data_IF_793109942839
#
_entry.id   IF_793109942839
#
_cell.length_a   1.000
_cell.length_b   1.000
_cell.length_c   1.000
_cell.angle_alpha   90.00
_cell.angle_beta   90.00
_cell.angle_gamma   90.00
#
_symmetry.space_group_name_H-M   'P 1'
#
loop_
_entity.id
_entity.type
_entity.pdbx_description
1 polymer ?
#
# COMPACT_ATOMS: atom_id res chain seq x y z
N UNK A 1 -4.44 -19.45 4.13
CA UNK A 1 -3.69 -19.42 2.63
C UNK A 1 -3.09 -18.11 2.42
N UNK A 2 -1.68 -17.95 2.64
CA UNK A 2 -0.94 -16.66 2.15
C UNK A 2 -1.52 -16.07 1.02
N UNK A 3 -2.15 -15.35 0.90
CA UNK A 3 -2.93 -14.34 -0.32
C UNK A 3 -1.57 -13.75 -1.57
N UNK A 4 -0.87 -12.64 -0.46
CA UNK A 4 0.22 -12.26 -1.18
C UNK A 4 1.43 -13.23 -1.59
N UNK A 5 1.48 -14.64 -1.23
CA UNK A 5 2.17 -15.52 -2.18
C UNK A 5 1.21 -16.13 -2.87
N UNK A 6 0.04 -16.38 -2.95
CA UNK A 6 -1.23 -16.68 -3.66
C UNK A 6 -1.21 -15.67 -4.96
N UNK A 7 -1.03 -14.69 -4.34
CA UNK A 7 -1.37 -13.46 -5.48
C UNK A 7 0.04 -13.28 -6.72
N UNK A 8 1.61 -13.69 -5.60
CA UNK A 8 2.31 -13.35 -6.66
C UNK A 8 3.10 -14.83 -7.39
N UNK A 9 2.68 -16.00 -6.78
CA UNK A 9 2.46 -16.75 -7.75
C UNK A 9 1.61 -16.99 -9.34
N UNK A 10 0.21 -16.21 -8.81
CA UNK A 10 -0.69 -16.19 -10.18
C UNK A 10 0.05 -15.47 -11.04
N UNK A 11 0.80 -14.15 -9.96
CA UNK A 11 1.37 -13.34 -11.77
C UNK A 11 2.37 -13.52 -12.62
N UNK A 12 3.63 -14.20 -11.61
CA UNK A 12 4.65 -15.18 -12.19
C UNK A 12 4.54 -16.00 -12.69
N UNK A 13 3.30 -16.80 -13.17
CA UNK A 13 3.07 -17.96 -13.73
C UNK A 13 2.08 -17.11 -15.20
N UNK A 14 1.49 -15.76 -15.06
CA UNK A 14 1.11 -14.98 -15.85
C UNK A 14 1.70 -13.72 -16.92
N UNK A 15 3.12 -14.36 -16.29
CA UNK A 15 3.98 -12.93 -17.25
C UNK A 15 3.79 -11.69 -16.83
N UNK A 16 3.18 -11.61 -15.35
CA UNK A 16 2.74 -10.23 -15.04
C UNK A 16 3.34 -9.78 -13.38
N UNK A 17 3.61 -8.74 -13.30
CA UNK A 17 3.62 -7.75 -12.20
C UNK A 17 2.27 -7.36 -11.66
N UNK A 18 2.48 -7.12 -9.97
CA UNK A 18 1.09 -6.79 -9.36
C UNK A 18 1.29 -4.86 -9.71
N UNK A 19 -0.09 -4.90 -9.64
CA UNK A 19 -0.34 -3.00 -9.56
C UNK A 19 -1.32 -2.95 -8.39
N UNK A 20 -0.77 -1.90 -7.15
CA UNK A 20 -1.61 -1.55 -6.35
C UNK A 20 -1.80 -0.45 -5.99
N UNK A 21 -3.05 -0.13 -5.81
CA UNK A 21 -3.31 1.82 -5.91
C UNK A 21 -3.25 1.60 -4.17
N UNK A 22 -2.91 2.55 -3.28
CA UNK A 22 -3.11 3.38 -2.76
C UNK A 22 -4.11 4.52 -2.28
N UNK A 23 -4.89 4.46 -1.60
CA UNK A 23 -6.21 5.07 -0.65
C UNK A 23 -6.33 5.30 0.49
N UNK A 24 -6.92 6.72 1.31
CA UNK A 24 -7.02 6.65 2.19
C UNK A 24 -8.65 6.29 2.67
N UNK A 25 -8.86 5.40 3.46
CA UNK A 25 -10.03 4.88 3.52
C UNK A 25 -11.12 5.87 4.18
N UNK A 26 -12.28 6.16 3.89
CA UNK A 26 -12.92 7.27 3.94
C UNK A 26 -13.13 8.98 3.26
N UNK A 27 -11.81 8.58 2.35
CA UNK A 27 -11.85 10.00 0.92
C UNK A 27 -12.80 9.63 0.11
N UNK A 28 -13.37 10.48 -0.04
CA UNK A 28 -14.12 11.87 0.69
C UNK A 28 -15.01 11.42 1.45
N UNK A 29 -15.47 10.49 1.75
CA UNK A 29 -16.39 10.06 2.80
C UNK A 29 -16.80 8.28 2.61
N UNK A 30 -17.24 7.75 4.21
CA UNK A 30 -17.27 6.36 4.16
C UNK A 30 -17.85 5.82 2.85
N UNK A 31 -18.83 6.15 2.40
CA UNK A 31 -19.86 5.82 1.36
C UNK A 31 -19.12 5.64 0.12
N UNK A 32 -18.30 6.94 -0.02
CA UNK A 32 -17.80 6.69 -1.52
C UNK A 32 -17.12 6.34 -1.30
N UNK A 33 -15.70 5.89 -0.35
CA UNK A 33 -14.68 5.50 -0.22
C UNK A 33 -14.86 3.53 -0.78
N UNK A 34 -15.74 3.53 -0.20
CA UNK A 34 -16.21 2.15 -0.22
C UNK A 34 -16.00 1.76 -1.89
N UNK A 35 -17.06 2.29 -2.51
CA UNK A 35 -17.56 2.34 -4.12
C UNK A 35 -16.38 2.51 -4.54
N UNK A 36 -15.36 3.41 -4.26
CA UNK A 36 -13.86 3.72 -4.79
C UNK A 36 -13.02 2.49 -4.54
N UNK A 37 -12.80 2.06 -3.44
CA UNK A 37 -12.24 0.64 -3.31
C UNK A 37 -12.86 -0.29 -4.10
N UNK A 38 -13.88 -1.04 -4.41
CA UNK A 38 -14.71 -1.58 -5.15
C UNK A 38 -14.12 -1.72 -6.68
N UNK A 39 -14.20 -0.34 -7.30
CA UNK A 39 -14.14 0.30 -8.56
C UNK A 39 -12.67 -0.16 -8.66
N UNK A 40 -11.54 0.22 -7.90
CA UNK A 40 -10.48 0.22 -7.85
C UNK A 40 -10.50 -1.81 -8.26
N UNK A 41 -10.53 -2.14 -7.30
CA UNK A 41 -10.24 -3.85 -7.59
C UNK A 41 -11.17 -4.40 -8.83
N UNK A 42 -12.38 -3.84 -8.92
CA UNK A 42 -13.17 -4.46 -10.27
C UNK A 42 -12.30 -4.18 -11.42
N UNK A 43 -11.40 -3.01 -11.13
CA UNK A 43 -10.61 -2.71 -12.69
C UNK A 43 -9.08 -3.42 -12.67
N UNK A 44 -8.80 -4.21 -11.92
CA UNK A 44 -7.89 -5.03 -12.12
C UNK A 44 -6.80 -4.62 -11.03
N UNK A 45 -6.80 -4.08 -9.87
CA UNK A 45 -6.08 -4.16 -8.93
C UNK A 45 -5.94 -5.38 -8.17
N UNK A 46 -4.50 -5.62 -8.31
CA UNK A 46 -3.80 -6.75 -7.85
C UNK A 46 -4.07 -6.88 -5.85
N UNK A 47 -4.11 -6.32 -5.55
CA UNK A 47 -4.04 -5.68 -4.23
C UNK A 47 -4.50 -4.23 -3.72
N UNK A 48 -4.95 -4.06 -2.72
CA UNK A 48 -5.24 -2.79 -1.78
C UNK A 48 -4.03 -1.99 -0.76
N UNK A 49 -3.43 -1.12 -0.66
CA UNK A 49 -2.98 -0.60 0.02
C UNK A 49 -3.80 0.71 0.39
N UNK A 50 -4.17 0.89 2.15
CA UNK A 50 -4.95 1.20 2.42
C UNK A 50 -4.70 2.14 3.89
N UNK A 51 -4.88 3.63 3.84
CA UNK A 51 -4.47 4.51 4.93
C UNK A 51 -5.57 4.51 5.84
N UNK A 52 -5.11 4.69 7.13
CA UNK A 52 -6.26 4.79 8.26
C UNK A 52 -5.57 6.58 8.72
N UNK A 53 -7.10 7.07 8.44
CA UNK A 53 -6.62 8.81 8.61
C UNK A 53 -6.07 9.43 10.25
N UNK A 54 -5.03 9.90 9.65
CA UNK A 54 -4.64 10.56 10.84
C UNK A 54 -3.92 12.36 10.29
N UNK A 55 -4.49 12.78 11.86
CA UNK A 55 -4.16 14.04 11.96
C UNK A 55 -2.79 14.92 11.98
N UNK A 56 -1.54 13.67 11.89
CA UNK A 56 -0.34 14.19 12.07
C UNK A 56 0.84 13.55 10.97
N UNK A 57 0.55 13.66 9.71
CA UNK A 57 0.71 12.06 8.71
C UNK A 57 2.42 12.77 8.34
N UNK A 58 3.38 12.42 9.27
CA UNK A 58 4.56 12.85 8.98
C UNK A 58 5.63 12.75 7.67
N UNK A 59 5.22 11.35 7.33
CA UNK A 59 5.80 11.16 5.95
C UNK A 59 5.14 11.05 4.93
N UNK A 60 3.93 11.89 5.13
CA UNK A 60 2.83 12.16 3.66
C UNK A 60 2.87 13.48 3.24
N UNK A 61 3.08 13.85 1.83
CA UNK A 61 2.90 14.79 0.90
C UNK A 61 1.35 15.56 1.12
N UNK A 62 1.43 16.81 0.30
CA UNK A 62 0.28 17.43 0.72
C UNK A 62 -0.79 16.85 0.02
N UNK A 63 -0.95 16.19 -0.96
CA UNK A 63 -2.02 14.89 -1.52
C UNK A 63 -2.52 14.19 -0.69
N UNK A 64 -1.82 13.33 0.40
CA UNK A 64 -2.52 12.47 0.84
C UNK A 64 -2.20 12.99 1.63
N UNK A 65 -2.01 14.19 2.85
CA UNK A 65 -2.55 14.89 3.66
C UNK A 65 -4.25 15.70 3.59
N UNK A 66 -3.97 16.36 2.33
CA UNK A 66 -5.15 16.70 1.91
C UNK A 66 -6.63 15.65 1.83
N UNK A 67 -6.37 13.93 1.83
CA UNK A 67 -7.38 12.99 1.88
C UNK A 67 -7.49 12.93 3.12
N UNK A 68 -6.59 12.68 3.86
CA UNK A 68 -6.75 12.39 5.46
C UNK A 68 -7.69 13.41 5.83
N UNK A 69 -7.49 14.53 5.75
CA UNK A 69 -8.07 16.03 6.65
C UNK A 69 -9.64 15.37 6.03
N UNK A 70 -10.09 14.84 4.53
CA UNK A 70 -11.28 15.20 3.85
C UNK A 70 -12.12 14.10 4.89
N UNK A 71 -11.35 12.45 4.74
CA UNK A 71 -11.61 11.70 5.94
C UNK A 71 -12.13 12.19 6.86
N UNK A 72 -11.20 12.90 8.10
CA UNK A 72 -11.21 13.33 9.16
C UNK A 72 -12.69 14.13 9.19
N UNK A 73 -12.88 15.21 8.62
CA UNK A 73 -14.15 16.02 8.50
C UNK A 73 -15.22 15.05 7.78
N UNK A 74 -15.01 13.91 7.44
CA UNK A 74 -15.89 13.33 7.08
C UNK A 74 -16.62 11.75 8.54
N UNK A 75 -15.59 12.34 9.36
CA UNK A 75 -15.84 11.96 10.52
C UNK A 75 -15.29 10.26 10.37
N UNK A 76 -14.35 9.68 9.65
CA UNK A 76 -13.98 8.39 9.35
C UNK A 76 -13.08 8.15 10.46
N UNK A 77 -13.42 7.15 11.50
CA UNK A 77 -12.75 6.72 12.83
C UNK A 77 -12.42 5.58 12.46
N UNK A 78 -10.85 5.13 12.96
CA UNK A 78 -10.26 3.82 12.85
C UNK A 78 -11.51 2.58 13.12
N UNK A 79 -12.48 2.69 13.61
CA UNK A 79 -13.94 1.19 13.95
C UNK A 79 -14.45 1.36 12.36
N UNK A 80 -15.05 2.36 11.91
CA UNK A 80 -15.69 2.93 10.31
C UNK A 80 -14.71 2.26 8.88
N UNK A 81 -13.09 2.59 9.25
CA UNK A 81 -12.00 2.22 8.89
C UNK A 81 -12.30 0.64 8.50
N UNK A 82 -12.47 0.13 9.53
CA UNK A 82 -12.37 -1.65 9.75
C UNK A 82 -13.31 -2.28 9.33
N UNK A 83 -15.08 -1.38 9.56
CA UNK A 83 -16.06 -2.01 9.07
C UNK A 83 -16.01 -1.80 7.67
N UNK A 84 -15.11 -1.16 6.75
CA UNK A 84 -14.58 -0.79 5.60
C UNK A 84 -14.25 -1.88 5.27
N UNK A 85 -13.49 -2.41 5.64
CA UNK A 85 -12.47 -3.30 5.36
C UNK A 85 -12.81 -4.50 5.30
N UNK A 86 -13.58 -4.94 5.97
CA UNK A 86 -14.36 -6.45 5.94
C UNK A 86 -15.73 -6.32 4.99
N UNK A 87 -16.03 -5.01 4.69
CA UNK A 87 -17.26 -5.45 3.39
C UNK A 87 -16.45 -5.87 2.03
N UNK A 88 -15.18 -4.99 2.13
CA UNK A 88 -14.30 -5.36 0.77
C UNK A 88 -14.15 -6.77 0.51
N UNK A 89 -13.72 -7.13 2.16
CA UNK A 89 -13.12 -8.43 2.16
C UNK A 89 -13.74 -9.60 1.50
N UNK A 90 -14.79 -9.27 2.56
CA UNK A 90 -16.42 -10.52 2.09
C UNK A 90 -16.74 -10.22 0.52
N UNK A 91 -16.60 -8.96 -0.21
CA UNK A 91 -16.74 -9.31 -1.49
C UNK A 91 -15.57 -9.94 -2.59
N UNK A 92 -14.09 -9.44 -2.02
CA UNK A 92 -13.02 -10.16 -2.45
C UNK A 92 -12.28 -10.78 -1.74
N UNK A 93 -13.00 -12.41 -0.76
CA UNK A 93 -12.24 -13.18 0.10
C UNK A 93 -10.18 -13.56 -0.82
N UNK A 94 -9.70 -13.61 -1.96
CA UNK A 94 -8.72 -13.70 -2.17
C UNK A 94 -8.00 -12.54 -2.67
N UNK A 95 -8.30 -11.22 -2.55
CA UNK A 95 -7.65 -9.80 -2.67
C UNK A 95 -6.77 -9.60 -1.36
N UNK A 96 -5.44 -9.60 -1.46
CA UNK A 96 -4.06 -9.02 -0.39
C UNK A 96 -4.66 -7.58 0.22
N UNK A 97 -4.80 -7.64 0.94
CA UNK A 97 -5.03 -5.76 1.66
C UNK A 97 -4.22 -5.54 2.85
N UNK A 98 -3.59 -4.66 2.49
CA UNK A 98 -2.67 -3.79 3.30
C UNK A 98 -2.62 -2.56 3.85
N UNK A 99 -2.30 -2.64 5.42
CA UNK A 99 -2.64 -0.85 5.89
C UNK A 99 -1.05 -0.76 5.70
N UNK A 100 -1.30 0.89 5.77
CA UNK A 100 -0.09 1.85 5.93
C UNK A 100 -0.46 2.77 6.76
N UNK A 101 -0.09 2.78 7.74
CA UNK A 101 0.02 3.93 8.96
C UNK A 101 0.78 4.27 9.72
N UNK A 102 0.56 4.82 11.11
CA UNK A 102 1.34 5.65 12.18
C UNK A 102 1.37 5.17 13.46
N UNK A 103 2.46 4.92 13.93
CA UNK A 103 2.61 4.29 15.32
C UNK A 103 1.52 4.70 16.25
N UNK A 104 1.10 5.81 16.07
CA UNK A 104 0.15 6.31 17.50
C UNK A 104 -1.18 5.94 17.02
N UNK A 105 -1.61 5.22 15.95
CA UNK A 105 -3.17 4.74 15.67
C UNK A 105 -2.66 3.15 16.01
N UNK A 106 -1.51 2.63 16.11
CA UNK A 106 -1.81 1.26 16.60
C UNK A 106 -1.06 1.10 18.08
N UNK A 107 -0.35 2.04 19.15
CA UNK A 107 -0.55 2.31 20.54
C UNK A 107 -1.80 2.83 21.02
N UNK A 108 -2.53 4.01 20.51
CA UNK A 108 -3.99 4.46 20.88
C UNK A 108 -5.07 3.58 21.70
N UNK A 109 -4.77 1.69 21.18
CA UNK A 109 -5.59 1.32 21.23
C UNK A 109 -4.83 0.16 22.09
N UNK A 110 -3.45 -0.08 22.04
CA UNK A 110 -2.46 -1.34 22.16
C UNK A 110 -2.82 -2.15 20.80
N UNK A 111 -1.18 -2.51 21.10
CA UNK A 111 -0.11 -2.80 19.80
C UNK A 111 -0.83 -4.59 19.63
N UNK A 112 -1.26 -5.32 20.66
CA UNK A 112 -2.21 -6.63 20.36
C UNK A 112 -3.53 -6.43 19.79
N UNK A 113 -4.15 -5.68 20.27
CA UNK A 113 -5.89 -5.07 20.44
C UNK A 113 -5.90 -4.71 18.70
N UNK A 114 -4.72 -4.01 18.77
CA UNK A 114 -5.23 -3.32 17.09
C UNK A 114 -4.85 -4.44 15.95
N UNK A 115 -3.74 -5.75 16.22
CA UNK A 115 -3.44 -6.34 15.18
C UNK A 115 -4.40 -7.51 15.43
N UNK A 116 -5.04 -7.60 16.35
CA UNK A 116 -6.22 -8.66 16.69
C UNK A 116 -7.43 -8.35 15.76
N UNK A 117 -7.68 -6.84 16.04
CA UNK A 117 -9.01 -6.54 14.79
C UNK A 117 -8.55 -6.37 13.39
N UNK A 118 -7.17 -6.15 13.08
CA UNK A 118 -6.47 -6.28 11.56
C UNK A 118 -6.69 -7.57 11.13
N UNK A 119 -6.49 -9.04 11.87
CA UNK A 119 -7.32 -9.92 11.94
C UNK A 119 -8.77 -9.87 11.63
N UNK A 120 -8.99 -9.88 12.36
CA UNK A 120 -11.06 -9.81 12.38
C UNK A 120 -11.38 -9.09 11.15
N UNK A 121 -11.31 -8.51 10.47
CA UNK A 121 -11.50 -7.28 9.81
C UNK A 121 -10.73 -8.12 8.40
N UNK A 122 -9.94 -8.88 8.00
CA UNK A 122 -9.43 -10.05 7.22
C UNK A 122 -7.85 -8.94 6.10
N UNK A 123 -7.78 -7.98 7.17
CA UNK A 123 -6.08 -7.03 6.61
C UNK A 123 -4.82 -8.37 6.28
N UNK A 124 -4.37 -8.45 5.68
CA UNK A 124 -3.10 -8.86 5.47
C UNK A 124 -1.36 -8.64 5.98
N UNK A 125 -1.65 -7.50 5.73
CA UNK A 125 -0.77 -6.68 6.10
C UNK A 125 -0.51 -5.65 6.48
N UNK A 126 0.54 -4.93 7.39
CA UNK A 126 0.77 -3.75 8.03
C UNK A 126 1.95 -3.21 8.15
N UNK A 127 2.08 -1.87 7.19
CA UNK A 127 3.49 -1.05 7.26
C UNK A 127 3.24 0.28 8.43
N UNK A 128 4.02 -0.04 9.15
CA UNK A 128 4.26 1.34 9.79
C UNK A 128 5.02 2.49 9.74
N UNK A 129 5.06 3.46 9.03
CA UNK A 129 5.81 4.39 8.09
C UNK A 129 6.39 4.89 8.97
N UNK A 130 6.67 5.28 10.69
CA UNK A 130 7.26 5.81 11.82
C UNK A 130 7.84 5.16 13.01
N UNK A 131 7.56 3.60 11.98
CA UNK A 131 8.77 2.45 12.66
C UNK A 131 9.57 2.01 12.11
N UNK A 132 10.90 2.28 12.33
CA UNK A 132 11.70 1.71 11.71
C UNK A 132 12.19 -0.24 12.26
N UNK A 133 13.11 -0.89 11.51
CA UNK A 133 13.43 -2.28 11.83
C UNK A 133 14.50 -2.33 13.28
N UNK A 134 14.76 -1.58 13.64
CA UNK A 134 14.98 -1.58 15.07
C UNK A 134 13.89 -1.51 16.37
N UNK A 135 13.43 -1.05 16.04
CA UNK A 135 12.31 -0.52 16.80
C UNK A 135 10.77 -1.27 16.62
N UNK A 136 11.18 -2.15 15.66
CA UNK A 136 9.71 -2.80 15.21
C UNK A 136 9.26 -3.62 15.93
N UNK A 137 10.27 -4.69 17.37
CA UNK A 137 10.09 -5.80 17.46
C UNK A 137 8.73 -6.25 18.46
N UNK A 138 8.24 -5.07 18.96
CA UNK A 138 6.68 -5.36 19.83
C UNK A 138 5.30 -5.89 18.33
N UNK A 139 5.57 -4.66 17.48
CA UNK A 139 4.98 -4.66 16.51
C UNK A 139 4.82 -5.89 15.42
N UNK A 140 6.26 -6.69 15.17
CA UNK A 140 6.41 -7.82 14.26
C UNK A 140 5.92 -9.14 15.46
N UNK A 141 6.16 -8.97 16.49
CA UNK A 141 6.38 -10.00 17.27
C UNK A 141 4.07 -10.01 17.52
N UNK A 142 3.63 -9.07 17.94
CA UNK A 142 2.06 -9.01 17.41
C UNK A 142 1.64 -9.29 16.41
N UNK A 143 1.74 -8.86 14.82
CA UNK A 143 1.70 -9.08 13.57
C UNK A 143 2.00 -10.37 13.38
N UNK A 144 2.55 -11.14 13.76
CA UNK A 144 3.39 -12.43 13.70
C UNK A 144 2.20 -13.41 14.33
N UNK A 145 2.01 -13.37 15.67
CA UNK A 145 1.03 -13.41 16.52
C UNK A 145 -0.53 -13.82 16.07
N UNK A 146 -0.98 -12.64 15.33
CA UNK A 146 -2.31 -12.76 14.74
C UNK A 146 -2.03 -12.56 13.23
N UNK A 147 -0.92 -13.91 12.56
CA UNK A 147 -1.12 -13.93 10.89
C UNK A 147 -0.97 -12.50 10.00
N UNK A 148 -0.58 -11.12 10.36
CA UNK A 148 -0.26 -10.65 9.98
C UNK A 148 1.60 -10.21 9.08
N UNK A 149 0.86 -9.88 7.97
CA UNK A 149 2.24 -9.77 7.45
C UNK A 149 3.13 -8.11 7.81
N UNK A 150 4.10 -8.38 8.38
CA UNK A 150 4.92 -6.85 9.04
C UNK A 150 5.56 -6.47 7.14
N UNK A 151 4.98 -5.52 6.87
CA UNK A 151 6.22 -4.54 5.54
C UNK A 151 7.04 -3.73 6.28
N UNK A 152 7.95 -3.68 5.48
CA UNK A 152 9.17 -2.93 5.53
C UNK A 152 9.32 -1.95 4.80
N UNK A 153 9.94 -0.64 4.71
CA UNK A 153 10.22 0.22 3.62
C UNK A 153 11.85 -0.02 3.50
N UNK A 154 12.42 -0.26 2.11
CA UNK A 154 13.52 -0.62 1.56
C UNK A 154 13.82 0.96 0.98
N UNK A 155 14.54 1.85 1.96
CA UNK A 155 15.00 3.37 1.56
C UNK A 155 15.95 3.45 0.30
N UNK A 156 16.10 4.59 -0.65
CA UNK A 156 17.44 4.34 -1.80
C UNK A 156 18.78 4.45 -1.11
N UNK A 157 18.92 4.67 -0.01
CA UNK A 157 19.95 5.20 1.09
C UNK A 157 20.37 4.11 2.23
N UNK A 158 19.13 2.77 2.16
CA UNK A 158 19.64 1.69 3.11
C UNK A 158 20.77 0.63 3.21
N UNK A 159 21.47 0.89 4.47
CA UNK A 159 22.61 0.02 4.32
C UNK A 159 22.52 -1.27 4.32
N UNK A 160 23.56 -2.10 3.68
CA UNK A 160 23.24 -3.45 3.87
C UNK A 160 22.72 -4.04 5.25
N UNK A 161 22.78 -3.42 6.28
CA UNK A 161 22.10 -4.46 7.53
C UNK A 161 20.83 -4.16 7.62
N UNK A 162 20.46 -2.72 7.08
CA UNK A 162 19.05 -2.16 7.19
C UNK A 162 18.17 -2.99 6.03
N UNK A 163 18.65 -3.69 4.75
CA UNK A 163 18.31 -4.16 4.06
C UNK A 163 18.12 -6.03 4.82
N UNK A 164 18.93 -6.52 5.14
CA UNK A 164 18.64 -7.51 6.01
C UNK A 164 17.97 -7.82 6.90
N UNK A 165 17.84 -6.86 7.31
CA UNK A 165 16.81 -6.64 8.70
C UNK A 165 15.39 -6.67 8.04
N UNK A 166 15.21 -5.75 6.70
CA UNK A 166 13.85 -5.54 6.39
C UNK A 166 13.53 -7.11 5.35
N UNK A 167 14.34 -7.71 4.95
CA UNK A 167 14.67 -9.20 4.53
C UNK A 167 13.97 -10.08 6.17
N UNK A 168 14.68 -10.32 6.99
CA UNK A 168 14.78 -11.25 7.91
C UNK A 168 13.00 -10.88 8.88
N UNK A 169 13.06 -9.50 8.70
CA UNK A 169 11.68 -9.17 9.41
C UNK A 169 10.40 -9.16 8.69
N UNK A 170 10.69 -8.94 7.61
CA UNK A 170 9.61 -8.35 6.25
C UNK A 170 8.71 -9.92 6.13
N UNK A 171 7.64 -9.43 5.76
CA UNK A 171 6.76 -10.39 5.45
C UNK A 171 5.09 -9.71 4.04
N UNK A 172 4.91 -10.93 3.21
CA UNK A 172 3.99 -10.10 2.03
C UNK A 172 5.09 -9.59 0.93
N UNK A 173 5.12 -8.64 1.11
CA UNK A 173 6.17 -8.10 0.02
C UNK A 173 7.27 -6.58 0.49
N UNK A 174 8.34 -6.02 0.14
CA UNK A 174 9.05 -5.49 0.61
C UNK A 174 8.35 -4.10 -0.31
N UNK A 175 8.13 -2.75 0.80
CA UNK A 175 8.07 -1.43 0.17
C UNK A 175 9.76 -0.41 -0.56
N UNK A 176 9.88 -1.13 -2.02
CA UNK A 176 10.81 -0.30 -2.11
C UNK A 176 10.88 0.94 -2.39
N UNK A 177 11.55 2.14 -2.09
CA UNK A 177 11.38 3.21 -2.51
C UNK A 177 11.93 3.67 -3.50
N UNK A 178 11.57 4.16 -4.94
CA UNK A 178 12.01 4.99 -5.83
C UNK A 178 13.04 6.20 -5.68
N UNK A 179 12.54 7.09 -4.63
CA UNK A 179 13.12 8.84 -4.24
C UNK A 179 13.49 8.46 -2.46
N UNK A 180 14.23 9.42 -2.08
CA UNK A 180 13.86 9.96 -0.69
C UNK A 180 12.91 11.14 -0.57
N UNK A 181 12.43 11.09 0.65
CA UNK A 181 11.32 11.97 0.57
C UNK A 181 10.08 11.75 1.34
N UNK A 182 8.94 12.62 1.31
CA UNK A 182 7.69 12.48 1.43
C UNK A 182 6.88 12.06 0.15
N UNK A 183 5.76 11.23 -0.21
CA UNK A 183 4.77 10.95 -0.89
C UNK A 183 4.53 12.61 -1.70
N UNK A 184 4.24 11.84 -2.90
CA UNK A 184 4.20 12.94 -3.95
C UNK A 184 4.15 12.71 -5.10
N UNK A 185 3.28 13.04 -6.04
CA UNK A 185 3.38 12.64 -7.35
C UNK A 185 4.05 13.84 -8.05
N UNK A 186 4.47 14.93 -7.73
CA UNK A 186 4.94 16.05 -8.25
C UNK A 186 6.57 15.68 -8.73
N UNK A 187 7.08 14.67 -7.97
CA UNK A 187 8.40 14.13 -7.93
C UNK A 187 8.16 13.35 -8.78
N UNK A 188 8.70 12.95 -10.01
CA UNK A 188 9.02 11.44 -10.39
C UNK A 188 10.06 10.72 -10.03
N UNK A 189 10.02 8.89 -10.66
CA UNK A 189 10.15 8.12 -9.74
C UNK A 189 12.30 8.39 -10.22
N UNK A 190 13.06 8.13 -9.46
CA UNK A 190 14.44 8.14 -10.40
C UNK A 190 14.68 6.80 -9.88
N UNK A 191 15.39 6.17 -11.31
CA UNK A 191 15.67 5.05 -10.99
C UNK A 191 16.86 5.20 -11.72
N UNK A 192 18.10 3.70 -11.03
CA UNK A 192 17.78 2.83 -11.23
C UNK A 192 17.42 2.29 -9.51
N UNK A 193 17.07 1.53 -9.40
CA UNK A 193 16.98 0.95 -8.17
C UNK A 193 17.35 -0.93 -8.17
N UNK A 194 18.33 -0.73 -8.99
CA UNK A 194 18.38 -2.48 -9.04
C UNK A 194 19.64 -2.91 -8.64
N UNK A 195 20.38 -2.36 -7.94
CA UNK A 195 21.23 -2.44 -6.71
C UNK A 195 20.66 -3.24 -5.51
N UNK A 196 19.77 -2.24 -5.04
CA UNK A 196 18.64 -2.71 -4.16
C UNK A 196 17.86 -3.89 -4.23
N UNK A 197 17.64 -4.25 -5.22
CA UNK A 197 16.66 -5.24 -5.87
C UNK A 197 17.81 -6.53 -5.61
N UNK A 198 18.72 -6.06 -6.20
CA UNK A 198 19.72 -7.66 -6.33
C UNK A 198 19.72 -7.58 -4.85
N UNK A 199 20.51 -6.82 -4.05
CA UNK A 199 20.77 -7.10 -2.64
C UNK A 199 19.51 -7.95 -1.69
N UNK A 200 18.26 -7.04 -2.01
CA UNK A 200 16.81 -8.21 -1.08
C UNK A 200 17.07 -9.47 -2.01
N UNK A 201 16.89 -9.33 -3.04
CA UNK A 201 16.72 -10.71 -3.57
C UNK A 201 18.39 -12.09 -2.87
N UNK A 202 18.90 -11.83 -3.01
CA UNK A 202 20.17 -11.84 -1.92
C UNK A 202 19.83 -12.94 -0.46
N UNK A 203 19.49 -11.26 0.11
CA UNK A 203 18.59 -11.82 1.89
C UNK A 203 17.78 -12.27 1.19
N UNK A 204 16.79 -13.09 0.51
CA UNK A 204 15.66 -13.81 0.38
C UNK A 204 14.63 -12.75 0.73
N UNK A 205 14.36 -11.80 1.31
CA UNK A 205 13.86 -10.42 0.94
C UNK A 205 12.26 -11.40 0.19
N UNK A 206 10.66 -10.96 1.10
CA UNK A 206 9.85 -10.57 0.52
C UNK A 206 9.53 -9.92 -1.33
N UNK A 207 8.94 -10.15 -2.10
CA UNK A 207 8.84 -9.67 -3.57
C UNK A 207 8.59 -8.48 -3.38
N UNK A 208 9.66 -7.31 -3.83
CA UNK A 208 9.58 -5.80 -3.71
C UNK A 208 9.06 -5.29 -4.87
N UNK A 209 7.86 -4.55 -4.46
CA UNK A 209 6.89 -3.69 -4.62
C UNK A 209 7.70 -1.95 -4.83
N UNK A 210 8.22 -1.45 -5.84
CA UNK A 210 8.28 0.19 -6.08
C UNK A 210 6.77 0.83 -5.68
N UNK A 211 7.14 1.91 -5.32
CA UNK A 211 6.36 2.81 -4.48
C UNK A 211 7.04 4.45 -4.68
N UNK A 212 6.21 5.37 -4.19
CA UNK A 212 6.91 6.57 -4.78
C UNK A 212 6.80 6.99 -5.85
N UNK A 213 6.06 8.60 -6.24
CA UNK A 213 6.04 9.15 -7.85
C UNK A 213 5.94 8.00 -8.80
N UNK A 214 4.82 6.86 -8.95
CA UNK A 214 4.18 6.19 -9.75
C UNK A 214 2.97 7.33 -10.14
N UNK A 215 3.08 7.30 -11.09
CA UNK A 215 1.61 8.16 -12.12
C UNK A 215 1.75 7.69 -13.34
N UNK A 216 2.23 6.87 -13.88
CA UNK A 216 2.50 6.67 -15.19
C UNK A 216 2.54 4.98 -15.51
N UNK A 217 1.66 4.61 -16.38
CA UNK A 217 2.09 3.24 -17.20
C UNK A 217 3.79 2.98 -17.42
N UNK A 218 4.37 3.74 -18.05
CA UNK A 218 5.50 3.88 -17.98
C UNK A 218 6.41 3.81 -16.82
N UNK A 219 6.12 4.58 -16.03
CA UNK A 219 6.92 4.09 -14.79
C UNK A 219 6.52 2.04 -14.44
N UNK A 220 5.39 2.01 -14.46
CA UNK A 220 5.14 0.75 -14.35
C UNK A 220 5.83 -0.15 -14.68
N UNK A 221 5.74 0.10 -16.07
CA UNK A 221 7.03 -0.80 -16.89
C UNK A 221 8.56 -0.64 -16.64
N UNK A 222 8.91 0.82 -16.21
CA UNK A 222 10.47 0.46 -15.94
C UNK A 222 10.47 0.27 -14.46
N UNK A 223 9.79 -0.03 -13.74
CA UNK A 223 9.26 -0.71 -12.46
C UNK A 223 9.66 -2.55 -12.66
N UNK A 224 8.81 -2.88 -13.49
CA UNK A 224 8.61 -4.72 -13.85
C UNK A 224 10.37 -5.07 -14.62
N UNK A 225 10.45 -3.97 -15.58
CA UNK A 225 12.12 -4.20 -16.47
C UNK A 225 13.40 -3.84 -15.53
N UNK A 226 12.82 -3.34 -14.67
CA UNK A 226 13.86 -3.59 -13.21
C UNK A 226 14.30 -4.26 -12.39
N UNK A 227 13.08 -5.50 -12.44
CA UNK A 227 13.13 -6.73 -11.91
C UNK A 227 12.20 -6.36 -10.43
N UNK A 228 11.37 -5.44 -10.19
CA UNK A 228 10.58 -5.44 -8.85
C UNK A 228 9.06 -6.38 -9.42
N UNK A 229 8.49 -6.51 -8.23
CA UNK A 229 7.58 -7.44 -8.56
C UNK A 229 6.06 -6.67 -8.84
N UNK A 230 6.05 -5.56 -8.76
CA UNK A 230 4.93 -4.87 -8.76
C UNK A 230 5.04 -3.11 -8.46
N UNK A 231 4.19 -2.07 -8.24
CA UNK A 231 4.16 -0.63 -8.45
C UNK A 231 2.99 -0.76 -7.34
N UNK A 232 2.88 0.42 -6.42
CA UNK A 232 2.06 1.14 -5.95
C UNK A 232 2.28 2.13 -5.95
N UNK A 233 0.91 2.61 -6.55
CA UNK A 233 0.21 4.34 -6.96
C UNK A 233 -0.27 4.99 -5.73
N UNK A 234 0.18 5.94 -4.74
CA UNK A 234 -0.87 6.66 -3.94
C UNK A 234 -1.14 8.12 -4.30
N UNK A 235 -0.44 9.07 -4.95
CA UNK A 235 -0.59 10.42 -4.90
C UNK A 235 -1.14 10.60 -6.27
N UNK A 236 -1.32 9.53 -7.10
CA UNK A 236 -1.86 10.17 -8.44
C UNK A 236 -3.34 9.48 -8.28
N UNK A 237 -3.84 8.16 -7.63
CA UNK A 237 -5.08 7.87 -6.84
C UNK A 237 -5.77 8.62 -6.49
N UNK A 238 -5.05 9.28 -5.60
CA UNK A 238 -5.93 10.53 -4.61
C UNK A 238 -6.11 11.83 -5.54
N UNK A 239 -5.09 12.01 -5.79
CA UNK A 239 -5.63 13.47 -6.74
C UNK A 239 -6.64 13.03 -7.77
N UNK A 240 -6.92 12.01 -8.27
CA UNK A 240 -8.25 11.77 -9.14
C UNK A 240 -9.69 12.23 -8.15
N UNK A 241 -8.96 11.28 -7.07
CA UNK A 241 -10.32 11.92 -6.23
C UNK A 241 -10.53 12.98 -5.40
N UNK A 242 -9.35 13.74 -5.47
CA UNK A 242 -9.26 14.87 -4.90
C UNK A 242 -10.19 15.93 -6.22
N UNK A 243 -9.77 15.95 -7.09
CA UNK A 243 -10.21 17.10 -8.51
C UNK A 243 -11.64 16.62 -8.95
N UNK A 244 -12.20 15.17 -8.73
CA UNK A 244 -13.67 15.02 -9.63
C UNK A 244 -14.04 15.06 -8.12
N UNK A 245 -14.28 15.67 -6.67
CA UNK A 245 -15.27 15.18 -5.73
C UNK A 245 -16.57 16.22 -6.13
N UNK A 246 -16.74 16.94 -6.91
CA UNK A 246 -18.26 17.28 -7.51
C UNK A 246 -18.99 16.61 -8.43
N UNK A 247 -18.35 15.56 -9.03
CA UNK A 247 -18.54 14.45 -10.09
C UNK A 247 -17.99 12.68 -9.42
N UNK A 248 -19.17 12.05 -8.17
CA UNK A 248 -18.61 10.62 -8.21
C UNK A 248 -18.71 9.78 -9.43
N UNK A 249 -19.13 9.72 -10.42
CA UNK A 249 -19.39 8.98 -11.34
C UNK A 249 -18.46 9.36 -12.72
N UNK A 250 -17.80 10.44 -12.72
CA UNK A 250 -16.52 10.71 -14.02
C UNK A 250 -15.35 10.07 -12.22
N UNK A 251 -15.92 10.20 -11.26
CA UNK A 251 -14.09 10.10 -10.49
C UNK A 251 -14.25 8.80 -10.19
N UNK A 252 -15.07 7.71 -10.57
CA UNK A 252 -15.55 6.49 -10.80
C UNK A 252 -14.63 6.01 -12.07
N UNK A 253 -15.29 6.45 -12.97
CA UNK A 253 -14.58 6.09 -14.13
C UNK A 253 -13.08 5.96 -14.30
N UNK A 254 -12.88 7.80 -14.11
CA UNK A 254 -11.19 7.83 -14.36
C UNK A 254 -10.23 7.55 -13.12
N UNK A 255 -10.90 6.86 -12.39
CA UNK A 255 -9.90 5.41 -11.52
C UNK A 255 -9.97 4.48 -11.94
N UNK A 256 -10.97 3.99 -12.78
CA UNK A 256 -11.11 2.44 -13.56
C UNK A 256 -10.10 2.86 -14.26
N UNK A 257 -10.57 3.81 -15.82
CA UNK A 257 -9.28 3.72 -16.40
C UNK A 257 -7.54 3.79 -16.11
N UNK A 258 -7.37 4.67 -15.35
CA UNK A 258 -6.84 4.52 -14.79
C UNK A 258 -6.14 3.62 -14.26
N UNK A 259 -6.56 2.65 -12.93
CA UNK A 259 -6.27 1.13 -12.73
C UNK A 259 -5.75 0.68 -13.96
N UNK A 260 -7.23 0.07 -14.87
CA UNK A 260 -6.59 -0.07 -16.21
C UNK A 260 -5.25 -0.42 -17.41
N UNK A 261 -4.87 0.89 -16.68
CA UNK A 261 -3.80 1.06 -17.81
C UNK A 261 -2.44 0.91 -16.75
N UNK A 262 -2.35 1.30 -15.51
CA UNK A 262 -1.18 0.73 -14.91
C UNK A 262 -1.01 -0.32 -15.22
N UNK A 263 -2.11 -1.37 -14.55
CA UNK A 263 -2.08 -2.55 -14.82
C UNK A 263 -1.76 -3.57 -16.32
N UNK A 264 -2.18 -2.83 -17.06
CA UNK A 264 -2.24 -3.16 -18.35
C UNK A 264 -0.28 -3.02 -18.68
N UNK A 265 0.38 -2.17 -17.64
CA UNK A 265 1.46 -1.91 -17.92
C UNK A 265 2.65 -2.66 -17.61
N UNK A 266 1.77 -3.63 -16.36
CA UNK A 266 2.48 -4.64 -15.75
C UNK A 266 3.33 -6.13 -16.60
N UNK A 267 2.64 -6.18 -17.24
CA UNK A 267 3.16 -7.05 -18.68
C UNK A 267 4.67 -7.47 -18.54
N UNK A 268 5.13 -8.45 -18.33
CA UNK A 268 6.60 -8.92 -18.63
C UNK A 268 7.10 -8.84 -20.35
#
# INVERSE_FOLDING_TARGET
MDRYQSLFQRLADNNQGAFVPFVTIGDPNPEQSLRIMQTLVESGADALELGIPFSDPLADGPTIQGANLRALKAKTTPDVCFELIAQIRAQHPDLPIGLLMYANLVYSRGIENFYQRCQQAGVDSVLVADVPTNESAEFVAAARKFGIKPIFIAPPTASDETLKDVAELGGGYTYLLSRAGVTGAETKANMPVTTQLDKLTQYNAPPSLLGFGISEPEQVKQAIASGAAGAISGSAVVKIIEFNQDNFDEMLNKLAQFTQNMKAATHK
#
